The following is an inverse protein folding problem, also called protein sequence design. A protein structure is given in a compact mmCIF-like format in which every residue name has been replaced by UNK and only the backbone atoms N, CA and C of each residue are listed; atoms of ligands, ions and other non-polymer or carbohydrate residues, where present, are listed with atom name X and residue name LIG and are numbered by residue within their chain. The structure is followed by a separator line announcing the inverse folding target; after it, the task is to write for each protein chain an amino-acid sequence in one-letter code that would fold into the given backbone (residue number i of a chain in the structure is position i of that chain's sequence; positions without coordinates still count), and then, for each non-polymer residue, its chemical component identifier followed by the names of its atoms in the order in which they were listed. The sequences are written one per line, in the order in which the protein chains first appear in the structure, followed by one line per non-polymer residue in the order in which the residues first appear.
data_IF_495682055189
#
_entry.id   IF_495682055189
#
_cell.length_a   1.000
_cell.length_b   1.000
_cell.length_c   1.000
_cell.angle_alpha   90.00
_cell.angle_beta   90.00
_cell.angle_gamma   90.00
#
_symmetry.space_group_name_H-M   'P 1'
#
loop_
_entity.id
_entity.type
_entity.pdbx_description
1 polymer ?
#
# COMPACT_ATOMS: atom_id res chain seq x y z
N UNK A 1 9.93 -33.48 19.59
CA UNK A 1 9.64 -33.87 18.83
C UNK A 1 9.00 -33.45 17.80
N UNK A 2 7.79 -32.62 18.23
CA UNK A 2 6.99 -31.46 17.25
C UNK A 2 7.53 -29.95 16.96
N UNK A 3 8.30 -29.29 18.29
CA UNK A 3 8.97 -28.48 18.01
C UNK A 3 10.19 -28.30 16.80
N UNK A 4 11.15 -29.16 16.63
CA UNK A 4 11.99 -29.24 16.00
C UNK A 4 11.47 -29.35 13.86
N UNK A 5 10.26 -29.14 14.11
CA UNK A 5 9.87 -29.52 12.47
C UNK A 5 9.04 -27.89 12.16
N UNK A 6 8.69 -27.01 13.30
CA UNK A 6 8.11 -25.82 12.54
C UNK A 6 9.72 -24.92 12.35
N UNK A 7 10.68 -24.93 13.29
CA UNK A 7 11.95 -24.14 12.95
C UNK A 7 12.37 -24.09 11.40
N UNK A 8 12.51 -25.40 10.83
CA UNK A 8 12.87 -26.25 10.02
C UNK A 8 11.71 -26.05 8.30
N UNK A 9 10.52 -25.54 8.72
CA UNK A 9 10.02 -24.21 7.36
C UNK A 9 10.05 -22.78 7.40
N UNK A 10 10.50 -22.43 8.54
CA UNK A 10 11.50 -21.07 8.50
C UNK A 10 12.62 -20.68 7.96
N UNK A 11 13.00 -21.49 7.63
CA UNK A 11 14.84 -21.52 7.50
C UNK A 11 15.30 -21.38 5.73
N UNK A 12 14.18 -21.98 4.93
CA UNK A 12 14.37 -22.37 3.42
C UNK A 12 14.02 -20.99 2.84
N UNK A 13 14.15 -19.80 3.41
CA UNK A 13 13.72 -18.72 2.47
C UNK A 13 14.66 -17.34 2.22
N UNK A 14 15.73 -18.16 2.43
CA UNK A 14 16.88 -16.77 2.24
C UNK A 14 17.28 -16.25 1.26
N UNK A 15 16.68 -16.82 0.08
CA UNK A 15 16.76 -16.36 -1.52
C UNK A 15 15.74 -15.96 -2.43
N UNK A 16 14.44 -15.46 -1.08
CA UNK A 16 13.61 -15.26 -1.75
C UNK A 16 12.96 -13.78 -1.30
N UNK A 17 13.99 -12.47 -0.72
CA UNK A 17 14.16 -11.71 -0.09
C UNK A 17 13.28 -10.63 -1.12
N UNK A 18 12.70 -10.62 -2.71
CA UNK A 18 12.33 -9.55 -2.91
C UNK A 18 10.79 -9.77 -2.31
N UNK A 19 10.67 -8.49 -1.49
CA UNK A 19 9.45 -8.17 -0.51
C UNK A 19 8.14 -8.58 -1.48
N UNK A 20 7.58 -9.20 -0.72
CA UNK A 20 5.90 -9.16 -1.65
C UNK A 20 5.01 -7.92 -2.10
N UNK A 21 5.56 -7.38 -1.71
CA UNK A 21 5.09 -6.15 -1.54
C UNK A 21 5.29 -5.23 -2.89
N UNK A 22 6.96 -5.26 -3.59
CA UNK A 22 7.34 -4.83 -4.50
C UNK A 22 7.15 -5.93 -6.01
N UNK A 23 6.84 -7.00 -5.47
CA UNK A 23 6.57 -7.67 -6.53
C UNK A 23 5.49 -7.76 -7.28
N UNK A 24 4.07 -6.98 -7.12
CA UNK A 24 3.23 -6.58 -8.01
C UNK A 24 3.83 -5.42 -8.70
N UNK A 25 4.45 -4.42 -8.03
CA UNK A 25 4.54 -2.80 -8.61
C UNK A 25 5.48 -3.55 -9.80
N UNK A 26 6.82 -4.49 -9.75
CA UNK A 26 7.66 -4.77 -10.35
C UNK A 26 6.99 -5.60 -11.75
N UNK A 27 6.08 -6.60 -11.13
CA UNK A 27 4.93 -6.96 -12.44
C UNK A 27 4.25 -6.89 -13.57
N UNK A 28 3.44 -5.06 -12.93
CA UNK A 28 2.57 -4.43 -13.42
C UNK A 28 3.52 -3.22 -14.32
N UNK A 29 4.91 -2.87 -13.36
CA UNK A 29 5.39 -1.67 -13.93
C UNK A 29 6.30 -2.34 -15.31
N UNK A 30 6.96 -3.72 -15.52
CA UNK A 30 7.39 -4.47 -16.36
C UNK A 30 6.65 -4.64 -17.32
N UNK A 31 5.28 -5.30 -17.28
CA UNK A 31 3.66 -5.53 -18.30
C UNK A 31 3.79 -4.20 -19.02
N UNK A 32 3.75 -2.91 -18.08
CA UNK A 32 2.82 -1.88 -18.78
C UNK A 32 3.97 -1.12 -19.56
N UNK A 33 5.49 -1.13 -19.76
CA UNK A 33 6.66 -0.89 -19.91
C UNK A 33 6.85 -1.69 -21.48
N UNK A 34 6.45 -2.69 -21.51
CA UNK A 34 6.55 -3.56 -22.73
C UNK A 34 5.60 -3.57 -23.30
N UNK A 35 4.26 -3.27 -23.08
CA UNK A 35 3.15 -2.59 -24.06
C UNK A 35 3.60 -1.35 -24.49
N UNK A 36 3.72 -0.73 -23.58
CA UNK A 36 3.85 1.16 -24.22
C UNK A 36 5.08 1.15 -25.04
N UNK A 37 6.01 0.59 -24.72
CA UNK A 37 7.04 0.72 -25.57
C UNK A 37 6.80 0.00 -27.03
N UNK A 38 6.02 -1.72 -26.74
CA UNK A 38 5.82 -2.12 -28.34
C UNK A 38 4.33 -1.65 -28.76
N UNK A 39 3.77 -0.53 -28.40
CA UNK A 39 2.74 0.17 -28.92
C UNK A 39 3.69 1.51 -29.55
N UNK A 40 4.60 1.89 -28.97
CA UNK A 40 5.55 3.46 -29.68
C UNK A 40 5.96 2.92 -30.82
N UNK A 41 6.84 1.66 -30.48
CA UNK A 41 7.73 1.20 -31.45
C UNK A 41 6.95 0.57 -32.58
N UNK A 42 6.11 0.34 -32.88
CA UNK A 42 5.09 -0.43 -33.57
C UNK A 42 4.74 0.86 -34.67
N UNK A 43 3.82 1.72 -34.09
CA UNK A 43 3.37 2.84 -33.90
C UNK A 43 4.06 3.87 -35.04
N UNK A 44 5.27 3.96 -34.99
CA UNK A 44 6.45 4.92 -35.27
C UNK A 44 7.00 3.98 -36.75
N UNK A 45 7.00 2.52 -37.04
CA UNK A 45 7.83 1.77 -37.48
C UNK A 45 6.78 1.55 -38.93
N UNK A 46 4.95 1.64 -38.59
CA UNK A 46 4.02 1.31 -39.29
C UNK A 46 3.66 2.79 -39.94
N UNK A 47 4.32 4.19 -39.29
CA UNK A 47 4.27 5.73 -40.06
C UNK A 47 5.65 5.42 -40.72
N UNK A 48 6.58 4.47 -41.32
CA UNK A 48 7.41 5.11 -42.15
C UNK A 48 8.91 5.82 -41.11
N UNK A 49 8.84 5.85 -39.96
CA UNK A 49 9.67 6.43 -39.25
C UNK A 49 11.58 5.55 -39.29
N UNK A 50 12.24 6.54 -39.60
CA UNK A 50 13.40 5.49 -39.44
C UNK A 50 14.17 4.70 -38.31
N UNK A 51 14.41 3.62 -38.52
CA UNK A 51 14.94 3.03 -37.11
C UNK A 51 15.85 3.58 -36.32
N UNK A 52 16.45 4.77 -36.52
CA UNK A 52 17.34 5.51 -35.31
C UNK A 52 15.96 6.17 -34.73
N UNK A 53 15.27 6.72 -35.42
CA UNK A 53 14.34 7.35 -34.42
C UNK A 53 13.55 7.13 -34.06
N UNK A 54 13.08 5.83 -34.11
CA UNK A 54 12.05 4.62 -33.44
C UNK A 54 12.78 4.24 -32.33
N UNK A 55 14.09 3.97 -32.02
CA UNK A 55 14.86 3.45 -31.29
C UNK A 55 14.78 4.29 -30.01
N UNK A 56 14.91 5.78 -30.72
CA UNK A 56 14.90 7.29 -29.63
C UNK A 56 13.77 7.12 -29.05
N UNK A 57 12.60 7.38 -29.44
CA UNK A 57 11.58 7.52 -29.43
C UNK A 57 10.67 6.24 -28.20
N UNK A 58 11.31 4.95 -28.69
CA UNK A 58 11.47 4.27 -27.63
C UNK A 58 11.90 4.15 -26.41
N UNK A 59 13.02 4.45 -26.26
CA UNK A 59 13.74 4.48 -24.93
C UNK A 59 13.50 5.77 -24.40
N UNK A 60 13.01 7.12 -25.35
CA UNK A 60 12.19 8.16 -24.02
C UNK A 60 11.09 7.70 -23.40
N UNK A 61 10.23 7.31 -24.66
CA UNK A 61 8.54 6.50 -23.71
C UNK A 61 9.31 5.76 -22.10
N UNK A 62 10.01 4.60 -22.69
CA UNK A 62 10.23 3.52 -21.23
C UNK A 62 10.95 4.94 -19.84
N UNK A 63 11.88 5.62 -20.62
CA UNK A 63 12.25 6.45 -19.32
C UNK A 63 11.22 7.09 -19.07
N UNK A 64 10.32 7.91 -19.65
CA UNK A 64 9.30 8.57 -18.99
C UNK A 64 8.33 8.39 -18.06
N UNK A 65 7.99 7.20 -18.57
CA UNK A 65 7.09 5.99 -17.92
C UNK A 65 7.08 5.88 -16.49
N UNK A 66 8.75 5.34 -16.24
CA UNK A 66 9.68 4.48 -15.49
C UNK A 66 9.40 5.36 -14.62
N UNK A 67 9.62 7.39 -15.26
CA UNK A 67 10.56 7.77 -14.19
C UNK A 67 8.91 8.44 -13.67
N UNK A 68 7.59 8.73 -14.34
CA UNK A 68 6.75 9.27 -13.97
C UNK A 68 5.49 8.28 -12.43
N UNK A 69 5.92 6.91 -13.33
CA UNK A 69 5.23 6.14 -12.20
C UNK A 69 6.13 5.76 -10.49
N UNK A 70 7.52 5.76 -10.71
CA UNK A 70 8.69 6.61 -9.74
C UNK A 70 8.16 7.69 -8.83
N UNK A 71 8.15 8.73 -9.34
CA UNK A 71 7.82 9.93 -8.60
C UNK A 71 6.16 9.79 -8.30
N UNK A 72 5.51 9.23 -9.03
CA UNK A 72 4.17 8.73 -8.76
C UNK A 72 4.05 8.41 -7.27
N UNK A 73 4.56 7.36 -7.14
CA UNK A 73 4.75 6.21 -5.88
C UNK A 73 5.24 6.85 -4.68
N UNK A 74 6.16 7.83 -4.48
CA UNK A 74 6.85 8.36 -3.99
C UNK A 74 6.13 9.41 -3.32
N UNK A 75 5.26 10.28 -4.28
CA UNK A 75 4.82 11.80 -3.82
C UNK A 75 3.24 10.71 -3.27
N UNK A 76 3.03 9.40 -3.57
CA UNK A 76 1.28 9.47 -3.16
C UNK A 76 2.08 8.04 -1.24
N UNK A 77 3.08 7.81 -1.61
CA UNK A 77 3.60 7.13 0.05
C UNK A 77 3.34 8.43 0.82
N UNK A 78 4.41 10.05 0.34
CA UNK A 78 4.57 10.58 1.24
C UNK A 78 3.27 11.25 1.39
N UNK A 79 2.13 11.48 0.82
CA UNK A 79 0.71 11.59 0.85
C UNK A 79 0.11 10.81 2.20
N UNK A 80 0.22 9.53 2.02
CA UNK A 80 -0.74 8.84 2.39
C UNK A 80 0.24 8.83 4.37
N UNK A 81 1.67 9.18 4.26
CA UNK A 81 2.21 9.30 5.75
C UNK A 81 2.00 11.03 6.22
N UNK A 82 2.00 11.72 5.50
CA UNK A 82 1.55 12.98 5.51
C UNK A 82 -0.23 12.88 6.20
N UNK A 83 -1.52 12.15 5.60
CA UNK A 83 -2.13 12.17 5.71
C UNK A 83 -2.45 10.97 7.60
N UNK A 84 -1.47 10.20 7.56
CA UNK A 84 -1.70 9.62 8.61
C UNK A 84 -1.30 10.68 9.48
N UNK A 85 -0.32 11.44 9.58
CA UNK A 85 -0.26 12.23 11.33
C UNK A 85 -1.31 12.98 11.14
N UNK A 86 -1.48 13.58 9.74
CA UNK A 86 -2.74 14.51 10.48
C UNK A 86 -3.91 13.70 11.40
N UNK A 87 -4.56 12.55 10.44
CA UNK A 87 -5.65 12.20 11.19
C UNK A 87 -5.32 11.62 12.57
N UNK A 88 -3.72 11.14 12.49
CA UNK A 88 -3.24 10.86 13.89
C UNK A 88 -3.42 11.61 15.04
N UNK A 89 -3.06 13.17 14.60
CA UNK A 89 -3.03 14.29 15.43
C UNK A 89 -4.72 14.86 15.82
N UNK A 90 -5.68 14.61 14.80
CA UNK A 90 -7.00 14.52 15.23
C UNK A 90 -7.62 13.97 15.59
N UNK A 91 -7.72 12.71 15.77
CA UNK A 91 -8.08 11.60 16.77
C UNK A 91 -7.38 12.10 18.04
N UNK A 92 -6.03 12.09 18.41
CA UNK A 92 -5.76 12.44 19.53
C UNK A 92 -6.73 13.84 19.80
N UNK A 93 -7.02 14.75 19.53
CA UNK A 93 -7.56 15.86 19.89
C UNK A 93 -8.87 15.70 20.24
N UNK A 94 -9.71 14.87 19.19
CA UNK A 94 -10.73 14.53 19.25
C UNK A 94 -11.51 13.78 20.62
N UNK A 95 -10.36 12.54 20.76
CA UNK A 95 -10.14 11.85 22.27
C UNK A 95 -10.17 13.01 23.50
N UNK A 96 -9.83 13.65 23.75
CA UNK A 96 -9.30 14.97 24.45
C UNK A 96 -10.36 15.78 25.29
N UNK A 97 -11.58 16.56 23.68
CA UNK A 97 -12.10 17.15 23.54
C UNK A 97 -13.69 17.11 23.26
N UNK A 98 -13.76 15.34 22.56
CA UNK A 98 -15.45 14.70 22.32
C UNK A 98 -15.71 13.18 22.45
N UNK A 99 -14.93 13.05 24.23
CA UNK A 99 -14.65 12.15 24.57
C UNK A 99 -16.21 11.23 24.38
N UNK A 100 -17.34 11.60 24.74
CA UNK A 100 -18.50 10.81 25.01
C UNK A 100 -18.81 10.12 22.97
N UNK A 101 -18.43 11.28 22.59
CA UNK A 101 -18.62 10.76 21.17
C UNK A 101 -17.73 9.62 20.48
N UNK A 102 -16.33 9.90 20.81
CA UNK A 102 -15.36 8.65 20.79
C UNK A 102 -15.92 7.27 21.06
N UNK A 103 -16.33 7.08 22.45
CA UNK A 103 -16.69 6.27 22.96
C UNK A 103 -17.60 5.21 21.93
N UNK A 104 -18.71 6.23 21.79
CA UNK A 104 -19.94 5.96 20.70
C UNK A 104 -20.01 5.35 19.46
N UNK A 105 -18.23 6.10 19.15
CA UNK A 105 -17.76 5.50 17.83
C UNK A 105 -17.09 4.37 17.69
N UNK A 106 -16.28 3.72 18.96
CA UNK A 106 -15.89 2.65 19.07
C UNK A 106 -16.76 1.53 19.46
N UNK A 107 -17.92 1.81 20.10
CA UNK A 107 -19.21 1.34 20.51
C UNK A 107 -19.43 0.74 18.92
N UNK A 108 -19.44 1.57 18.40
CA UNK A 108 -20.75 1.27 16.37
C UNK A 108 -19.60 0.74 15.71
N UNK A 109 -18.29 0.79 16.00
CA UNK A 109 -16.70 -0.29 15.39
C UNK A 109 -17.24 -1.64 15.62
N UNK A 110 -17.27 -2.01 16.78
CA UNK A 110 -17.04 -2.99 17.44
C UNK A 110 -19.08 -4.10 16.92
N UNK A 111 -19.53 -2.81 17.47
CA UNK A 111 -21.31 -3.95 16.99
C UNK A 111 -21.36 -3.66 15.40
N UNK A 112 -20.47 -3.41 14.70
CA UNK A 112 -20.83 -3.94 13.45
C UNK A 112 -19.64 -4.96 12.72
N UNK A 113 -18.79 -5.12 13.97
CA UNK A 113 -18.13 -6.41 13.19
C UNK A 113 -18.55 -7.85 14.73
N UNK A 114 -19.22 -7.78 15.29
CA UNK A 114 -20.58 -8.82 15.48
C UNK A 114 -20.64 -8.82 17.20
N UNK A 115 -19.79 -8.00 18.01
CA UNK A 115 -19.99 -7.94 19.47
C UNK A 115 -21.46 -7.16 19.72
N UNK A 116 -21.95 -7.60 20.69
CA UNK A 116 -23.38 -7.42 21.38
C UNK A 116 -22.98 -7.49 22.79
N UNK A 117 -24.22 -6.91 23.64
CA UNK A 117 -24.76 -6.93 24.88
C UNK A 117 -23.10 -6.81 25.75
N UNK A 118 -23.14 -7.62 26.86
CA UNK A 118 -22.04 -7.36 28.11
C UNK A 118 -20.75 -7.13 27.48
N UNK A 119 -20.48 -8.52 26.56
CA UNK A 119 -18.98 -8.46 25.42
C UNK A 119 -18.88 -7.26 24.75
N UNK A 120 -19.30 -6.65 24.56
CA UNK A 120 -19.29 -5.58 23.58
C UNK A 120 -18.99 -4.26 24.29
N UNK A 121 -19.64 -4.07 25.50
CA UNK A 121 -19.26 -3.62 26.62
C UNK A 121 -18.09 -3.40 27.27
N UNK A 122 -17.90 -4.85 27.32
CA UNK A 122 -16.16 -5.34 27.93
C UNK A 122 -15.46 -4.80 27.26
N UNK A 123 -15.20 -4.86 25.86
CA UNK A 123 -14.33 -4.43 24.73
C UNK A 123 -14.19 -3.34 24.75
N UNK A 124 -15.35 -2.11 24.55
CA UNK A 124 -15.09 -0.56 24.67
C UNK A 124 -14.46 -0.29 25.72
N UNK A 125 -14.58 -0.91 26.77
CA UNK A 125 -14.02 -0.07 27.77
C UNK A 125 -12.56 -0.99 28.15
N UNK A 126 -12.30 -1.88 27.57
CA UNK A 126 -10.92 -1.95 27.63
C UNK A 126 -10.14 -1.60 26.44
N UNK A 127 -10.61 -0.62 24.97
CA UNK A 127 -10.54 -0.18 24.35
C UNK A 127 -10.07 1.40 24.86
N UNK A 128 -11.13 1.82 25.49
CA UNK A 128 -10.65 3.24 26.13
C UNK A 128 -9.91 3.60 26.65
N UNK A 129 -9.55 2.43 27.69
CA UNK A 129 -8.54 2.02 29.20
C UNK A 129 -7.51 3.07 28.31
N UNK A 130 -6.98 2.56 27.19
CA UNK A 130 -5.39 2.56 26.80
C UNK A 130 -5.74 3.70 25.37
N UNK A 131 -5.27 5.07 25.75
CA UNK A 131 -5.29 6.16 24.56
C UNK A 131 -4.17 5.36 23.58
N UNK A 132 -3.45 4.31 23.44
CA UNK A 132 -2.48 4.15 22.22
C UNK A 132 -3.63 3.06 21.30
N UNK A 133 -4.13 2.30 21.89
CA UNK A 133 -4.87 1.05 21.59
C UNK A 133 -6.52 1.63 20.67
N UNK A 134 -6.88 2.94 21.66
CA UNK A 134 -7.96 3.65 21.18
C UNK A 134 -7.76 4.08 19.87
#
# INVERSE_FOLDING_TARGET
MLETRENEIHSTKKIFFFSREYISEFVYGGIDGAITTFAVVAGATGAGLESSIVVILGFANLIADGFSMSVGNYFSSKAQKDNYKKNKALEYWEIEHLREREIEEVRDIYEKKGFKGELLDQVVEVIISNKEVW
#
